data_IF_305289115633
#
_entry.id   IF_305289115633
#
_cell.length_a   1.000
_cell.length_b   1.000
_cell.length_c   1.000
_cell.angle_alpha   90.00
_cell.angle_beta   90.00
_cell.angle_gamma   90.00
#
_symmetry.space_group_name_H-M   'P 1'
#
loop_
_entity.id
_entity.type
_entity.pdbx_description
1 polymer ?
#
# COMPACT_ATOMS: atom_id res chain seq x y z
N UNK A 1 28.04 7.70 20.87
CA UNK A 1 26.80 7.65 20.98
C UNK A 1 25.50 8.06 20.06
N UNK A 2 25.56 9.35 19.84
CA UNK A 2 24.72 10.60 19.34
C UNK A 2 24.92 10.62 18.03
N UNK A 3 26.10 10.76 17.13
CA UNK A 3 26.59 10.70 15.60
C UNK A 3 26.11 8.93 15.15
N UNK A 4 25.81 7.75 16.23
CA UNK A 4 25.81 6.45 15.31
C UNK A 4 23.92 6.74 15.33
N UNK A 5 23.25 7.02 16.17
CA UNK A 5 21.89 7.56 16.59
C UNK A 5 21.16 7.80 15.64
N UNK A 6 22.02 9.56 15.10
CA UNK A 6 21.41 9.87 13.81
C UNK A 6 21.40 9.12 12.62
N UNK A 7 23.08 8.76 12.84
CA UNK A 7 22.98 8.42 11.07
C UNK A 7 21.90 7.08 10.75
N UNK A 8 21.58 6.03 12.41
CA UNK A 8 20.42 4.89 12.23
C UNK A 8 19.22 5.76 12.00
N UNK A 9 18.75 6.82 12.32
CA UNK A 9 17.33 7.61 12.65
C UNK A 9 17.48 8.16 11.05
N UNK A 10 18.49 8.47 10.56
CA UNK A 10 18.13 9.14 9.17
C UNK A 10 18.02 8.30 7.72
N UNK A 11 18.87 6.99 8.31
CA UNK A 11 18.70 5.75 7.32
C UNK A 11 17.44 5.06 7.08
N UNK A 12 17.27 5.05 8.28
CA UNK A 12 15.78 4.97 8.67
C UNK A 12 14.50 5.50 8.45
N UNK A 13 14.38 6.57 8.32
CA UNK A 13 13.69 7.51 8.01
C UNK A 13 13.32 8.04 6.30
N UNK A 14 14.68 7.76 6.00
CA UNK A 14 15.22 7.37 4.15
C UNK A 14 13.84 6.17 3.74
N UNK A 15 14.87 5.35 4.44
CA UNK A 15 13.39 4.25 4.07
C UNK A 15 11.70 4.05 3.96
N UNK A 16 11.66 4.33 5.44
CA UNK A 16 10.09 4.64 5.78
C UNK A 16 9.68 5.46 4.36
N UNK A 17 10.63 6.34 4.42
CA UNK A 17 9.81 7.24 3.53
C UNK A 17 9.61 6.93 1.98
N UNK A 18 10.95 5.89 1.41
CA UNK A 18 10.98 5.29 0.51
C UNK A 18 9.70 3.99 0.27
N UNK A 19 9.59 3.71 1.75
CA UNK A 19 8.60 2.46 1.47
C UNK A 19 6.95 2.94 1.37
N UNK A 20 6.80 4.18 1.91
CA UNK A 20 5.54 5.12 2.08
C UNK A 20 5.42 5.40 0.77
N UNK A 21 6.13 5.97 0.36
CA UNK A 21 5.75 6.74 -0.98
C UNK A 21 6.04 5.63 -2.48
N UNK A 22 6.77 4.72 -2.42
CA UNK A 22 6.59 3.53 -3.60
C UNK A 22 5.57 2.78 -3.40
N UNK A 23 5.92 2.25 -2.24
CA UNK A 23 5.20 0.73 -1.89
C UNK A 23 3.64 1.06 -1.75
N UNK A 24 3.29 1.52 -0.63
CA UNK A 24 2.15 2.32 -0.40
C UNK A 24 1.09 3.09 -1.11
N UNK A 25 2.12 3.96 -1.99
CA UNK A 25 1.32 4.83 -2.50
C UNK A 25 0.36 4.92 -3.69
N UNK A 26 1.29 3.22 -3.78
CA UNK A 26 -0.11 2.55 -5.25
C UNK A 26 -0.99 1.15 -4.26
N UNK A 27 -0.78 0.69 -3.30
CA UNK A 27 -1.89 0.42 -2.49
C UNK A 27 -3.07 1.13 -2.37
N UNK A 28 -4.39 0.85 -2.80
CA UNK A 28 -5.20 1.50 -2.08
C UNK A 28 -5.24 1.44 0.16
N UNK A 29 -5.40 2.47 0.29
CA UNK A 29 -5.43 2.41 1.55
C UNK A 29 -6.63 1.81 2.10
N UNK A 30 -7.28 1.93 1.48
CA UNK A 30 -8.74 0.82 1.93
C UNK A 30 -9.82 1.00 0.97
N UNK A 31 -10.49 -0.20 0.72
CA UNK A 31 -11.36 -0.33 -0.29
C UNK A 31 -12.65 -0.34 0.64
N UNK A 32 -14.02 0.19 -0.46
CA UNK A 32 -15.27 0.10 0.21
C UNK A 32 -16.20 -0.69 -0.93
N UNK A 33 -16.17 -2.15 -0.86
CA UNK A 33 -16.77 -3.29 -1.64
C UNK A 33 -18.24 -3.46 -1.22
N UNK A 34 -19.21 -3.63 -2.15
CA UNK A 34 -20.21 -4.89 -2.22
C UNK A 34 -20.34 -5.87 -2.97
N UNK A 35 -21.34 -6.79 -2.30
CA UNK A 35 -20.95 -8.48 -2.57
C UNK A 35 -22.16 -8.35 -4.31
N UNK A 36 -22.73 -6.94 -4.64
CA UNK A 36 -23.41 -7.28 -5.77
C UNK A 36 -22.69 -5.97 -6.32
N UNK A 37 -22.74 -5.82 -7.50
CA UNK A 37 -21.78 -4.71 -9.06
C UNK A 37 -23.03 -3.73 -8.47
N UNK A 38 -22.50 -2.41 -8.21
CA UNK A 38 -22.94 -0.85 -7.48
C UNK A 38 -23.15 0.06 -8.99
N UNK A 39 -23.91 0.04 -9.08
CA UNK A 39 -24.73 0.38 -10.22
C UNK A 39 -24.56 2.26 -10.46
N UNK A 40 -24.62 3.09 -9.17
CA UNK A 40 -24.33 4.17 -9.12
C UNK A 40 -23.53 4.50 -8.38
N UNK A 41 -22.29 4.32 -8.25
CA UNK A 41 -20.78 4.67 -7.92
C UNK A 41 -20.70 5.97 -7.28
N UNK A 42 -21.43 7.00 -8.08
CA UNK A 42 -21.30 8.45 -8.06
C UNK A 42 -22.04 8.84 -6.87
N UNK A 43 -22.94 7.93 -6.83
CA UNK A 43 -23.83 8.54 -5.70
C UNK A 43 -23.40 7.57 -4.13
N UNK A 44 -22.45 6.55 -4.75
CA UNK A 44 -21.38 6.30 -2.66
C UNK A 44 -21.19 7.21 -3.25
N UNK A 45 -19.94 7.57 -4.22
CA UNK A 45 -18.95 8.34 -3.74
C UNK A 45 -19.13 9.67 -3.01
N UNK A 46 -19.95 10.04 -3.17
CA UNK A 46 -20.28 11.46 -2.90
C UNK A 46 -20.56 11.00 -0.88
N UNK A 47 -21.55 10.27 -0.72
CA UNK A 47 -21.64 10.24 0.71
C UNK A 47 -20.23 9.80 1.07
N UNK A 48 -19.27 8.71 0.60
CA UNK A 48 -18.18 8.87 1.57
C UNK A 48 -17.39 9.81 1.35
N UNK A 49 -17.05 10.45 0.44
CA UNK A 49 -16.58 11.83 0.48
C UNK A 49 -17.19 12.67 1.79
N UNK A 50 -17.54 12.27 2.13
CA UNK A 50 -18.51 13.53 3.38
C UNK A 50 -17.22 13.10 4.85
N UNK A 51 -16.62 12.06 4.61
CA UNK A 51 -15.89 11.58 5.72
C UNK A 51 -14.47 12.49 5.52
N UNK A 52 -14.08 13.20 6.73
CA UNK A 52 -12.85 14.37 6.99
C UNK A 52 -12.18 13.93 6.60
N UNK A 53 -11.90 12.47 6.66
CA UNK A 53 -10.11 11.96 6.04
C UNK A 53 -10.12 11.53 4.95
N UNK A 54 -11.09 11.25 3.87
CA UNK A 54 -11.23 10.91 2.71
C UNK A 54 -10.50 12.23 1.71
N UNK A 55 -9.24 11.91 1.02
CA UNK A 55 -8.58 12.69 0.30
C UNK A 55 -9.07 12.70 -0.99
N UNK A 56 -8.99 11.12 -1.50
CA UNK A 56 -9.30 10.97 -3.26
C UNK A 56 -10.23 9.91 -2.75
N UNK A 57 -10.86 9.36 -3.73
CA UNK A 57 -11.54 8.20 -4.02
C UNK A 57 -11.68 7.83 -5.50
N UNK A 58 -11.92 6.50 -6.22
CA UNK A 58 -12.28 6.10 -7.34
C UNK A 58 -12.81 4.68 -7.07
N UNK A 59 -13.48 4.74 -8.52
CA UNK A 59 -14.10 3.66 -8.75
C UNK A 59 -13.34 2.32 -9.20
N UNK A 60 -13.44 0.83 -8.94
CA UNK A 60 -12.52 -0.19 -8.93
C UNK A 60 -13.06 -1.19 -9.50
N UNK A 61 -12.92 -2.44 -10.27
CA UNK A 61 -12.95 -3.82 -10.00
C UNK A 61 -12.03 -4.42 -10.20
N UNK A 62 -11.55 -5.93 -9.42
CA UNK A 62 -10.87 -6.23 -9.46
C UNK A 62 -11.02 -7.90 -9.80
N UNK A 63 -9.96 -8.33 -10.86
CA UNK A 63 -10.58 -9.74 -11.31
C UNK A 63 -9.00 -10.84 -11.22
N UNK A 64 -9.15 -11.50 -10.50
CA UNK A 64 -7.79 -12.32 -10.38
C UNK A 64 -8.43 -13.48 -11.80
N UNK A 65 -7.10 -13.68 -12.45
CA UNK A 65 -7.07 -14.61 -13.40
C UNK A 65 -5.56 -15.38 -13.72
N UNK A 66 -5.82 -16.01 -14.85
CA UNK A 66 -4.35 -16.47 -15.73
C UNK A 66 -4.27 -15.68 -17.10
N UNK A 67 -3.04 -14.55 -17.05
CA UNK A 67 -2.62 -14.66 -18.60
C UNK A 67 -1.77 -15.34 -19.26
N UNK A 68 -2.41 -15.85 -20.58
CA UNK A 68 -1.43 -16.69 -21.54
C UNK A 68 -1.46 -16.23 -22.54
N UNK A 69 0.15 -16.49 -23.00
CA UNK A 69 1.12 -16.14 -24.50
C UNK A 69 1.53 -16.95 -24.47
N UNK A 70 1.80 -17.48 -26.00
CA UNK A 70 2.43 -18.43 -26.76
C UNK A 70 3.02 -20.25 -25.60
N UNK A 71 2.29 -20.09 -24.81
CA UNK A 71 1.84 -21.33 -24.18
C UNK A 71 2.61 -20.63 -22.82
N UNK A 72 3.02 -19.55 -22.78
CA UNK A 72 3.67 -19.42 -21.54
C UNK A 72 2.55 -18.54 -20.34
N UNK A 73 2.39 -19.19 -19.17
CA UNK A 73 1.07 -18.56 -18.24
C UNK A 73 1.71 -17.80 -17.27
N UNK A 74 0.66 -16.62 -16.79
CA UNK A 74 1.37 -16.25 -15.48
C UNK A 74 -0.35 -15.75 -14.74
N UNK A 75 0.13 -15.94 -13.58
CA UNK A 75 -1.09 -15.77 -12.09
C UNK A 75 -0.81 -13.96 -12.38
N UNK A 76 -1.83 -13.14 -12.82
CA UNK A 76 -2.44 -12.02 -12.34
C UNK A 76 -3.62 -11.44 -11.62
N UNK A 77 -3.93 -10.48 -11.16
CA UNK A 77 -4.44 -9.40 -10.66
C UNK A 77 -4.82 -8.62 -11.40
N UNK A 78 -5.81 -8.43 -12.08
CA UNK A 78 -6.32 -7.06 -12.92
C UNK A 78 -7.02 -6.33 -12.25
N UNK A 79 -6.73 -4.63 -12.18
CA UNK A 79 -7.40 -3.74 -11.53
C UNK A 79 -7.95 -3.02 -12.51
N UNK A 80 -9.00 -3.39 -12.78
CA UNK A 80 -10.12 -2.40 -13.67
C UNK A 80 -10.11 -0.68 -13.27
N UNK A 81 -9.87 0.20 -13.83
CA UNK A 81 -9.62 1.67 -13.42
C UNK A 81 -10.19 2.65 -14.27
N UNK A 82 -10.47 3.81 -13.65
CA UNK A 82 -11.09 4.88 -14.76
C UNK A 82 -9.61 5.83 -14.73
N UNK A 83 -8.55 5.71 -15.73
CA UNK A 83 -7.49 6.28 -15.93
C UNK A 83 -7.31 7.82 -14.77
N UNK A 84 -8.87 8.65 -15.48
CA UNK A 84 -8.81 10.23 -14.65
C UNK A 84 -9.32 9.96 -13.15
N UNK A 85 -9.85 9.20 -12.48
CA UNK A 85 -9.99 8.87 -11.49
C UNK A 85 -8.98 8.40 -10.69
N UNK A 86 -8.35 6.83 -11.14
CA UNK A 86 -7.10 6.45 -10.52
C UNK A 86 -5.94 7.57 -10.08
N UNK A 87 -5.16 8.44 -11.07
CA UNK A 87 -4.66 9.63 -10.75
C UNK A 87 -4.91 10.19 -9.67
N UNK A 88 -5.80 10.17 -9.23
CA UNK A 88 -6.12 11.18 -7.51
C UNK A 88 -5.81 10.37 -6.69
N UNK A 89 -5.77 9.05 -6.58
CA UNK A 89 -5.51 7.83 -5.62
C UNK A 89 -4.06 7.34 -6.23
N UNK A 90 -3.87 7.09 -6.86
CA UNK A 90 -2.81 6.10 -6.92
C UNK A 90 -1.71 6.73 -8.23
N UNK A 91 -0.20 6.63 -7.51
CA UNK A 91 1.63 7.15 -8.07
C UNK A 91 1.37 6.17 -9.37
N UNK A 92 0.80 5.67 -9.93
CA UNK A 92 1.29 4.72 -10.89
C UNK A 92 1.28 5.15 -12.13
N UNK A 93 1.23 6.34 -12.86
CA UNK A 93 1.40 7.17 -13.63
C UNK A 93 2.81 7.69 -13.91
N UNK A 94 3.21 7.09 -12.90
CA UNK A 94 4.85 7.41 -12.63
C UNK A 94 5.76 7.09 -12.93
N UNK A 95 5.13 5.97 -12.78
CA UNK A 95 6.18 4.38 -13.09
C UNK A 95 5.91 3.49 -14.31
N UNK A 96 5.35 4.17 -15.93
CA UNK A 96 5.47 3.53 -16.92
C UNK A 96 6.78 3.57 -17.85
N UNK A 97 7.72 2.64 -17.90
CA UNK A 97 8.44 2.66 -19.02
C UNK A 97 8.20 2.39 -20.38
N UNK A 98 7.30 2.13 -20.68
CA UNK A 98 6.26 2.24 -21.95
C UNK A 98 4.92 2.77 -22.27
N UNK A 99 4.72 3.54 -22.93
CA UNK A 99 2.67 3.37 -22.86
C UNK A 99 2.77 4.91 -22.35
N UNK A 100 1.19 4.74 -21.53
CA UNK A 100 0.40 5.41 -20.49
C UNK A 100 -0.87 5.26 -20.48
N UNK A 101 -0.95 5.43 -18.94
CA UNK A 101 -2.74 5.19 -18.26
C UNK A 101 -3.46 5.97 -19.53
N UNK A 102 -3.51 6.64 -20.13
CA UNK A 102 -4.78 7.27 -21.09
C UNK A 102 -4.83 6.35 -22.34
N UNK A 103 -3.86 5.06 -22.64
CA UNK A 103 -4.49 3.89 -23.45
C UNK A 103 -5.78 3.00 -23.10
N UNK A 104 -5.87 3.28 -21.66
CA UNK A 104 -6.85 2.17 -21.56
C UNK A 104 -8.18 2.87 -21.72
N UNK A 105 -8.37 3.05 -23.44
CA UNK A 105 -9.58 3.62 -23.67
C UNK A 105 -10.72 2.34 -23.47
N UNK A 106 -12.11 2.94 -23.69
CA UNK A 106 -13.24 1.91 -22.91
C UNK A 106 -13.61 1.12 -24.29
N UNK A 107 -13.78 0.25 -24.44
CA UNK A 107 -13.75 -1.02 -25.61
C UNK A 107 -12.65 -1.66 -26.38
N UNK A 108 -11.59 -0.92 -26.23
CA UNK A 108 -10.09 -1.45 -26.92
C UNK A 108 -9.53 -2.39 -26.14
N UNK A 109 -10.10 -3.02 -24.97
CA UNK A 109 -9.09 -4.26 -24.30
C UNK A 109 -8.15 -4.07 -24.37
N UNK A 110 -7.79 -2.69 -24.24
CA UNK A 110 -6.16 -2.45 -23.61
C UNK A 110 -6.32 -2.65 -22.13
N UNK A 111 -4.49 -3.13 -22.03
CA UNK A 111 -3.88 -3.59 -21.04
C UNK A 111 -2.83 -3.43 -20.56
N UNK A 112 -2.07 -2.51 -19.35
CA UNK A 112 -1.16 -2.02 -18.92
C UNK A 112 -0.76 -3.32 -18.18
N UNK A 113 0.78 -4.27 -17.98
CA UNK A 113 1.07 -5.24 -17.10
C UNK A 113 2.59 -4.56 -16.28
N UNK A 114 2.98 -5.36 -15.66
CA UNK A 114 4.12 -4.92 -14.73
C UNK A 114 5.31 -5.77 -15.91
N UNK A 115 6.64 -4.80 -15.82
CA UNK A 115 8.08 -5.33 -17.02
C UNK A 115 7.83 -6.61 -16.50
N UNK A 116 7.88 -7.25 -15.15
CA UNK A 116 8.40 -9.21 -15.04
C UNK A 116 7.66 -9.48 -15.17
N UNK A 117 5.60 -9.19 -15.24
CA UNK A 117 4.96 -10.24 -15.77
C UNK A 117 4.82 -10.70 -17.72
N UNK A 118 5.46 -9.04 -18.53
CA UNK A 118 6.02 -9.28 -19.66
C UNK A 118 7.28 -9.84 -20.15
N UNK A 119 7.71 -9.72 -19.18
CA UNK A 119 9.45 -10.76 -19.24
C UNK A 119 9.09 -11.91 -19.25
N UNK A 120 8.49 -12.46 -18.46
CA UNK A 120 7.75 -14.14 -18.36
C UNK A 120 7.03 -14.61 -19.03
N UNK A 121 6.01 -13.88 -19.60
CA UNK A 121 4.99 -14.13 -21.09
C UNK A 121 6.02 -13.95 -22.07
N UNK A 122 6.89 -13.06 -22.62
CA UNK A 122 7.64 -13.01 -23.70
C UNK A 122 6.73 -11.66 -24.57
N UNK A 123 6.08 -10.63 -23.30
CA UNK A 123 5.48 -9.54 -24.16
C UNK A 123 5.85 -8.53 -24.24
N UNK A 124 5.75 -7.76 -25.28
CA UNK A 124 5.55 -6.45 -25.73
C UNK A 124 4.56 -5.48 -26.12
N UNK A 125 5.01 -4.19 -26.22
CA UNK A 125 3.75 -3.15 -26.46
C UNK A 125 3.22 -3.51 -27.98
N UNK A 126 1.70 -3.57 -27.87
CA UNK A 126 0.91 -3.93 -28.98
C UNK A 126 0.35 -5.47 -29.38
N UNK A 127 1.63 -6.41 -28.11
CA UNK A 127 0.96 -7.65 -28.12
C UNK A 127 -0.30 -7.96 -27.95
N UNK A 128 -0.71 -8.97 -27.99
CA UNK A 128 -1.92 -9.43 -28.25
C UNK A 128 -2.14 -10.77 -26.89
N UNK A 129 -2.23 -10.43 -25.47
CA UNK A 129 -2.57 -11.66 -24.45
C UNK A 129 -3.86 -11.83 -24.40
N UNK A 130 -3.93 -13.31 -23.63
CA UNK A 130 -5.71 -13.61 -23.30
C UNK A 130 -5.48 -14.16 -21.94
N UNK A 131 -6.77 -13.81 -21.18
CA UNK A 131 -6.96 -13.24 -19.78
C UNK A 131 -7.96 -14.23 -19.66
N UNK A 132 -7.79 -15.11 -18.61
CA UNK A 132 -8.52 -16.43 -18.45
C UNK A 132 -8.79 -16.30 -17.32
N UNK A 133 -10.73 -16.17 -17.00
CA UNK A 133 -11.14 -15.72 -15.85
C UNK A 133 -11.36 -16.94 -15.21
N UNK A 134 -11.31 -16.99 -13.58
CA UNK A 134 -11.31 -18.21 -12.92
C UNK A 134 -13.23 -19.02 -13.32
N UNK A 135 -13.68 -17.55 -13.47
CA UNK A 135 -15.31 -18.09 -13.55
C UNK A 135 -15.72 -18.67 -14.67
N UNK A 136 -16.32 -19.97 -14.34
CA UNK A 136 -17.53 -20.86 -15.91
C UNK A 136 -18.30 -20.54 -16.08
N UNK A 137 -18.72 -20.41 -17.64
CA UNK A 137 -19.89 -20.46 -17.92
C UNK A 137 -20.37 -22.09 -17.99
N UNK A 138 -21.32 -22.27 -17.48
CA UNK A 138 -22.43 -23.64 -17.78
C UNK A 138 -23.08 -22.93 -19.27
N UNK A 139 -23.00 -24.32 -19.93
CA UNK A 139 -23.48 -24.52 -21.43
C UNK A 139 -23.75 -25.72 -21.40
N UNK A 140 -24.74 -26.17 -22.68
CA UNK A 140 -25.00 -27.23 -22.86
C UNK A 140 -23.93 -28.36 -23.10
N UNK A 141 -22.76 -27.72 -23.73
CA UNK A 141 -21.78 -28.50 -24.36
C UNK A 141 -20.57 -28.64 -23.07
N UNK A 142 -20.94 -27.86 -22.06
CA UNK A 142 -19.81 -28.34 -20.71
C UNK A 142 -19.68 -26.60 -20.24
N UNK A 143 -18.45 -27.00 -19.40
CA UNK A 143 -17.90 -25.51 -18.53
C UNK A 143 -16.96 -25.45 -19.57
N UNK A 144 -17.08 -23.86 -19.25
CA UNK A 144 -15.77 -23.53 -20.03
C UNK A 144 -15.80 -21.70 -19.33
N UNK A 145 -14.20 -21.82 -19.49
CA UNK A 145 -13.59 -20.78 -18.49
C UNK A 145 -13.68 -19.24 -19.50
N UNK A 146 -14.27 -17.83 -19.34
CA UNK A 146 -14.63 -16.94 -19.41
C UNK A 146 -12.71 -16.57 -20.22
N UNK A 147 -12.82 -16.38 -21.70
CA UNK A 147 -11.73 -15.91 -22.03
C UNK A 147 -11.53 -14.59 -22.82
N UNK A 148 -10.82 -13.73 -22.58
CA UNK A 148 -10.64 -12.24 -23.34
C UNK A 148 -9.06 -12.52 -23.95
N UNK A 149 -9.09 -11.24 -25.00
CA UNK A 149 -8.17 -10.95 -25.58
C UNK A 149 -8.03 -9.63 -25.47
N UNK A 150 -6.66 -9.17 -25.16
CA UNK A 150 -6.35 -7.98 -24.46
C UNK A 150 -5.08 -7.68 -25.38
N UNK A 151 -4.73 -6.05 -25.62
CA UNK A 151 -3.98 -5.96 -26.49
C UNK A 151 -2.62 -4.89 -25.29
N UNK A 152 -1.51 -5.40 -25.12
CA UNK A 152 -0.68 -5.05 -24.17
C UNK A 152 -0.18 -3.28 -24.72
N UNK A 153 -0.57 -2.06 -24.08
CA UNK A 153 -0.74 -0.94 -24.58
C UNK A 153 0.05 -0.22 -23.53
N UNK A 154 0.79 -1.03 -22.79
CA UNK A 154 1.99 -0.07 -21.51
C UNK A 154 2.58 -1.16 -21.08
N UNK A 155 4.03 -0.67 -20.20
CA UNK A 155 4.36 -1.44 -19.33
C UNK A 155 5.07 -0.50 -18.11
N UNK A 156 4.78 -1.05 -17.44
CA UNK A 156 4.95 -0.15 -15.73
C UNK A 156 6.15 -0.98 -15.03
N UNK A 157 7.07 -0.08 -14.55
CA UNK A 157 8.08 -0.82 -13.21
C UNK A 157 8.46 -0.29 -11.83
N UNK A 158 7.50 -0.65 -11.44
CA UNK A 158 7.26 -0.30 -9.43
C UNK A 158 8.88 0.15 -8.80
N UNK A 159 9.56 -1.54 -8.94
CA UNK A 159 10.71 -2.00 -8.26
C UNK A 159 10.28 -2.84 -7.02
N UNK A 160 8.98 -3.19 -7.10
CA UNK A 160 8.17 -4.29 -6.33
C UNK A 160 7.83 -5.73 -6.54
N UNK A 161 8.20 -7.09 -6.38
CA UNK A 161 8.91 -7.71 -7.42
C UNK A 161 7.28 -8.61 -7.34
N UNK A 162 6.36 -8.19 -6.40
CA UNK A 162 4.91 -8.70 -6.19
C UNK A 162 3.90 -7.94 -7.32
N UNK A 163 3.90 -6.18 -7.12
CA UNK A 163 3.46 -5.76 -8.31
C UNK A 163 3.41 -6.08 -9.95
N UNK A 164 4.90 -6.06 -9.62
CA UNK A 164 5.77 -5.66 -11.28
C UNK A 164 5.28 -7.13 -12.21
N UNK A 165 5.23 -8.32 -10.91
CA UNK A 165 4.80 -9.73 -11.71
C UNK A 165 2.98 -10.42 -11.69
N UNK A 166 2.60 -9.51 -11.26
CA UNK A 166 1.13 -9.63 -10.61
C UNK A 166 0.12 -8.87 -10.61
N UNK A 167 0.13 -7.99 -11.07
CA UNK A 167 -0.54 -6.19 -11.03
C UNK A 167 -0.69 -6.02 -12.92
N UNK A 168 -1.53 -5.90 -12.89
CA UNK A 168 -2.15 -5.87 -14.63
C UNK A 168 -3.11 -4.78 -14.43
N UNK A 169 -3.28 -3.37 -15.73
CA UNK A 169 -4.61 -2.27 -15.14
C UNK A 169 -5.07 -2.82 -16.45
N UNK A 170 -6.60 -2.70 -16.68
CA UNK A 170 -7.49 -2.60 -17.60
C UNK A 170 -8.74 -1.30 -17.21
N UNK A 171 -9.28 -1.11 -18.56
CA UNK A 171 -10.19 -0.45 -18.20
C UNK A 171 -11.34 -0.57 -17.96
N UNK A 172 -12.13 0.16 -16.67
CA UNK A 172 -13.66 -0.39 -15.90
C UNK A 172 -14.46 -1.00 -16.59
N UNK A 173 -15.01 -0.60 -17.68
CA UNK A 173 -16.24 -0.71 -18.33
C UNK A 173 -15.49 -2.31 -19.29
N UNK A 174 -14.52 -2.55 -19.68
CA UNK A 174 -14.10 -3.58 -20.53
C UNK A 174 -14.25 -4.60 -19.17
N UNK A 175 -13.64 -4.80 -18.17
CA UNK A 175 -13.59 -5.89 -17.33
C UNK A 175 -15.49 -5.85 -16.66
N UNK A 176 -15.90 -5.12 -16.75
CA UNK A 176 -17.40 -4.88 -16.52
C UNK A 176 -18.20 -5.83 -17.64
N UNK A 177 -17.87 -5.70 -18.93
CA UNK A 177 -18.48 -6.55 -20.06
C UNK A 177 -17.67 -8.00 -19.86
N UNK A 178 -16.24 -8.15 -19.49
CA UNK A 178 -16.37 -9.45 -19.22
C UNK A 178 -16.88 -10.32 -17.99
N UNK A 179 -17.27 -9.80 -17.21
CA UNK A 179 -17.93 -9.78 -15.58
C UNK A 179 -19.74 -10.06 -16.40
N UNK A 180 -20.18 -9.76 -17.20
CA UNK A 180 -21.39 -9.30 -17.70
C UNK A 180 -22.60 -8.73 -17.08
N UNK A 181 -21.47 -7.11 -16.26
CA UNK A 181 -22.13 -6.07 -15.63
C UNK A 181 -22.47 -5.43 -16.61
N UNK A 182 -23.60 -4.47 -16.56
CA UNK A 182 -23.27 -3.16 -17.36
C UNK A 182 -22.21 -2.02 -17.32
N UNK A 183 -21.86 -1.51 -18.33
CA UNK A 183 -20.27 -0.62 -18.29
C UNK A 183 -20.23 0.26 -17.40
N UNK A 184 -21.35 0.70 -16.62
CA UNK A 184 -21.10 1.92 -15.24
C UNK A 184 -21.12 0.97 -14.13
N UNK A 185 -21.71 0.00 -14.01
CA UNK A 185 -20.94 -1.28 -12.54
C UNK A 185 -19.96 -1.16 -12.27
N UNK A 186 -19.58 -1.20 -11.03
CA UNK A 186 -17.91 -1.42 -10.14
C UNK A 186 -18.67 -2.53 -9.09
N UNK A 187 -17.25 -2.90 -8.76
CA UNK A 187 -17.21 -3.61 -7.51
C UNK A 187 -17.48 -2.83 -6.06
N UNK A 188 -16.66 -1.59 -6.27
CA UNK A 188 -16.72 -0.37 -5.06
C UNK A 188 -16.01 0.58 -5.17
N UNK A 189 -15.61 1.22 -4.15
CA UNK A 189 -14.31 2.50 -4.38
C UNK A 189 -13.38 1.91 -3.62
N UNK A 190 -12.47 2.61 -4.08
CA UNK A 190 -11.01 2.51 -3.60
C UNK A 190 -10.67 4.23 -3.60
N UNK A 191 -10.02 4.12 -2.01
CA UNK A 191 -9.94 5.21 -0.71
C UNK A 191 -8.79 5.58 -0.72
N UNK A 192 -8.36 7.00 -0.62
CA UNK A 192 -7.31 7.55 -0.45
C UNK A 192 -7.95 8.25 0.80
N UNK A 193 -6.79 8.32 2.22
CA UNK A 193 -6.96 9.17 3.08
C UNK A 193 -5.39 10.25 3.30
N UNK A 194 -5.97 11.24 4.20
CA UNK A 194 -4.67 11.66 4.93
C UNK A 194 -3.48 11.23 5.52
N UNK A 195 -4.31 10.14 6.33
CA UNK A 195 -3.21 9.30 7.24
C UNK A 195 -3.76 7.19 6.77
N UNK A 196 -2.43 6.81 6.23
CA UNK A 196 -2.66 5.43 5.94
C UNK A 196 -2.80 4.91 7.00
N UNK A 197 -2.51 5.29 8.36
CA UNK A 197 -2.16 3.91 9.42
C UNK A 197 -3.81 4.78 10.15
N UNK A 198 -4.99 5.59 9.64
CA UNK A 198 -5.95 6.09 10.24
C UNK A 198 -7.13 5.22 9.36
N UNK A 199 -6.75 4.41 8.36
CA UNK A 199 -7.06 3.77 7.09
C UNK A 199 -8.39 2.66 7.73
N UNK A 200 -7.85 2.22 8.46
CA UNK A 200 -8.90 0.69 9.54
C UNK A 200 -9.83 1.49 10.11
N UNK A 201 -9.47 2.56 10.45
CA UNK A 201 -10.65 2.92 11.70
C UNK A 201 -11.34 3.95 10.34
N UNK A 202 -11.58 4.55 9.59
CA UNK A 202 -11.64 5.36 8.80
C UNK A 202 -12.49 5.13 7.60
N UNK A 203 -12.08 3.55 7.51
CA UNK A 203 -12.71 2.70 6.59
C UNK A 203 -13.91 1.93 7.13
N UNK A 204 -13.52 1.46 8.16
CA UNK A 204 -14.80 0.76 9.52
C UNK A 204 -16.34 1.91 9.46
N UNK A 205 -15.66 3.03 9.71
CA UNK A 205 -16.66 4.17 10.21
C UNK A 205 -17.43 4.29 8.52
N UNK A 206 -17.21 4.74 8.09
CA UNK A 206 -17.81 5.06 6.83
C UNK A 206 -18.25 3.55 6.18
N UNK A 207 -17.76 2.13 5.95
CA UNK A 207 -18.69 0.91 6.15
C UNK A 207 -19.91 0.97 6.87
N UNK A 208 -20.04 1.52 7.91
CA UNK A 208 -21.81 1.69 9.20
C UNK A 208 -21.48 2.99 8.46
N UNK A 209 -21.48 3.56 7.81
CA UNK A 209 -22.83 5.09 7.50
C UNK A 209 -23.47 4.87 5.85
N UNK A 210 -23.00 3.48 5.65
CA UNK A 210 -23.52 3.54 4.49
C UNK A 210 -24.78 2.42 4.19
N UNK A 211 -25.45 3.01 3.54
CA UNK A 211 -26.96 1.92 2.84
C UNK A 211 -26.69 0.88 2.63
N UNK A 212 -27.14 -0.38 2.79
CA UNK A 212 -26.81 -1.80 2.32
C UNK A 212 -25.41 -2.44 2.55
N UNK A 213 -25.45 -3.57 1.69
CA UNK A 213 -24.59 -4.56 2.13
C UNK A 213 -23.17 -4.33 1.76
N UNK A 214 -22.17 -3.04 2.41
CA UNK A 214 -20.69 -2.41 2.15
C UNK A 214 -19.96 -3.73 3.24
N UNK A 215 -18.86 -3.52 2.67
CA UNK A 215 -17.77 -4.11 3.36
C UNK A 215 -16.31 -3.28 3.21
N UNK A 216 -15.87 -3.08 4.43
CA UNK A 216 -14.81 -2.26 4.16
C UNK A 216 -13.52 -3.24 4.36
N UNK A 217 -12.48 -3.40 3.29
CA UNK A 217 -11.50 -3.48 3.80
C UNK A 217 -10.17 -2.65 3.44
N UNK A 218 -9.16 -2.79 4.36
CA UNK A 218 -7.63 -2.04 4.52
C UNK A 218 -6.39 -2.44 4.27
N UNK A 219 -5.58 -2.13 4.35
CA UNK A 219 -4.38 -2.42 3.61
C UNK A 219 -3.40 -3.23 4.69
N UNK A 220 -3.81 -2.93 6.26
CA UNK A 220 -3.30 -4.31 7.05
C UNK A 220 -3.76 -5.14 6.59
N UNK A 221 -4.96 -5.77 6.30
CA UNK A 221 -5.60 -6.98 6.12
C UNK A 221 -5.01 -7.43 4.58
N UNK A 222 -5.06 -6.47 3.51
CA UNK A 222 -4.58 -7.23 1.99
C UNK A 222 -2.71 -7.49 2.37
N UNK A 223 -2.05 -6.43 3.39
CA UNK A 223 -0.53 -6.58 2.77
C UNK A 223 -0.27 -7.02 4.71
N UNK A 224 -1.01 -7.39 4.99
CA UNK A 224 -0.82 -8.08 6.48
C UNK A 224 0.88 -8.44 7.27
N UNK A 225 1.79 -8.82 6.29
CA UNK A 225 2.71 -9.07 6.46
C UNK A 225 3.73 -7.84 6.74
N UNK A 226 3.31 -6.98 5.73
CA UNK A 226 3.56 -5.74 5.28
C UNK A 226 3.60 -5.03 6.74
N UNK A 227 2.45 -4.62 7.28
CA UNK A 227 2.03 -3.98 8.35
C UNK A 227 2.90 -4.88 9.40
N UNK A 228 2.72 -6.03 9.75
CA UNK A 228 3.82 -6.49 10.61
C UNK A 228 5.10 -6.39 10.81
N UNK A 229 5.46 -6.02 9.38
CA UNK A 229 7.34 -5.68 8.91
C UNK A 229 7.34 -4.42 9.89
N UNK A 230 6.98 -4.08 9.49
CA UNK A 230 6.86 -2.12 9.74
C UNK A 230 6.66 -1.95 11.27
N UNK A 231 5.70 -2.53 11.85
CA UNK A 231 5.21 -2.48 13.23
C UNK A 231 6.81 -2.69 14.42
N UNK A 232 7.06 -4.21 13.86
CA UNK A 232 8.35 -5.15 14.19
C UNK A 232 9.86 -4.11 14.17
N UNK A 233 9.16 -3.40 13.17
CA UNK A 233 10.89 -2.31 12.86
C UNK A 233 11.08 -1.45 13.62
N UNK A 234 9.20 -0.46 13.62
CA UNK A 234 9.19 0.39 14.99
C UNK A 234 9.36 -0.25 16.52
N UNK A 235 9.33 -1.20 16.44
CA UNK A 235 9.64 -1.66 18.07
C UNK A 235 11.05 -2.11 18.28
N UNK A 236 11.52 -2.26 17.32
CA UNK A 236 13.17 -2.56 17.37
C UNK A 236 13.85 -1.51 17.69
N UNK A 237 13.34 -0.64 16.71
CA UNK A 237 13.65 0.99 17.03
C UNK A 237 13.63 1.72 18.31
N UNK A 238 12.46 1.76 18.87
CA UNK A 238 11.94 1.85 20.09
C UNK A 238 13.26 1.26 21.54
N UNK A 239 13.19 0.06 21.29
CA UNK A 239 14.51 -0.40 21.90
C UNK A 239 15.61 -0.58 22.18
N UNK A 240 16.29 -0.22 21.08
CA UNK A 240 17.70 0.40 20.40
C UNK A 240 17.32 1.71 20.76
N UNK A 241 17.26 2.78 20.61
CA UNK A 241 16.80 3.66 21.07
C UNK A 241 16.46 3.73 23.06
N UNK A 242 15.74 3.08 23.58
CA UNK A 242 15.59 2.83 25.04
C UNK A 242 17.35 2.12 25.50
N UNK A 243 17.62 1.85 24.59
CA UNK A 243 19.06 1.00 24.96
C UNK A 243 20.28 2.00 25.14
N UNK A 244 19.96 2.50 23.98
CA UNK A 244 21.36 3.75 24.07
C UNK A 244 21.24 4.77 25.17
N UNK A 245 19.72 5.20 25.28
CA UNK A 245 19.29 6.00 26.69
C UNK A 245 19.87 5.48 27.85
N UNK A 246 19.64 4.22 28.09
CA UNK A 246 20.10 3.45 29.31
C UNK A 246 21.90 3.41 29.38
N UNK A 247 22.28 3.36 28.65
CA UNK A 247 23.89 3.62 28.56
C UNK A 247 24.70 4.41 28.51
N UNK A 248 23.48 5.61 28.24
CA UNK A 248 23.86 7.01 28.39
C UNK A 248 23.84 7.33 30.08
N UNK A 249 22.34 7.03 30.65
CA UNK A 249 22.35 7.33 31.84
C UNK A 249 23.04 6.56 32.70
N UNK A 250 23.29 5.21 32.35
CA UNK A 250 24.57 4.96 33.19
C UNK A 250 25.65 5.41 33.25
N UNK A 251 26.23 5.88 31.94
CA UNK A 251 27.57 6.38 32.05
C UNK A 251 27.69 7.79 32.75
N UNK A 252 26.73 8.52 32.88
CA UNK A 252 26.73 9.67 33.79
C UNK A 252 26.73 9.40 34.96
N UNK A 253 25.78 8.43 35.64
CA UNK A 253 25.88 7.72 37.13
C UNK A 253 27.00 7.63 36.99
N UNK A 254 27.69 6.55 36.66
CA UNK A 254 29.09 6.54 36.59
C UNK A 254 30.12 7.56 36.91
N UNK A 255 29.71 8.02 36.21
CA UNK A 255 31.05 9.84 35.92
C UNK A 255 30.73 10.37 37.13
N UNK A 256 29.65 10.82 37.40
CA UNK A 256 29.27 11.06 39.35
C UNK A 256 29.78 10.78 40.84
N UNK A 257 29.23 9.79 40.30
CA UNK A 257 30.12 8.25 41.27
C UNK A 257 31.77 8.64 41.36
N UNK A 258 32.03 8.56 40.23
CA UNK A 258 33.63 8.58 40.62
C UNK A 258 33.98 10.47 40.73
N UNK A 259 33.26 11.56 40.11
CA UNK A 259 33.46 12.88 40.48
C UNK A 259 33.51 12.76 42.21
N UNK A 260 32.09 12.48 42.77
CA UNK A 260 31.77 12.47 44.43
C UNK A 260 32.73 11.63 45.03
N UNK A 261 33.66 10.69 45.05
CA UNK A 261 34.43 9.56 45.33
C UNK A 261 36.18 10.91 45.32
N UNK A 262 36.53 10.96 44.38
CA UNK A 262 37.63 11.81 44.60
C UNK A 262 37.09 13.34 45.05
N UNK A 263 36.56 13.52 45.06
CA UNK A 263 36.32 14.88 45.93
C UNK A 263 35.74 14.56 47.73
N UNK A 264 35.81 13.14 47.92
CA UNK A 264 35.10 12.63 49.02
C UNK A 264 36.60 13.23 50.36
N UNK A 265 37.33 13.58 49.82
CA UNK A 265 38.80 14.19 51.21
C UNK A 265 37.86 15.76 50.96
N UNK A 266 37.80 16.39 50.05
CA UNK A 266 37.70 17.91 50.15
C UNK A 266 36.07 18.36 51.16
N UNK A 267 35.16 17.39 51.11
CA UNK A 267 34.00 17.20 51.56
C UNK A 267 34.24 16.91 53.14
N UNK A 268 35.00 15.76 53.23
CA UNK A 268 34.99 15.91 54.86
C UNK A 268 35.65 16.86 55.16
N UNK A 269 36.80 17.69 55.15
CA UNK A 269 37.57 18.97 55.52
C UNK A 269 36.79 20.02 55.80
N UNK A 270 35.13 20.37 54.85
CA UNK A 270 34.37 21.37 54.61
C UNK A 270 33.56 20.16 56.12
N UNK A 271 33.28 19.20 56.07
CA UNK A 271 32.27 19.25 57.10
C UNK A 271 33.15 18.95 58.47
N UNK A 272 34.22 19.05 58.26
CA UNK A 272 35.07 19.55 59.79
C UNK A 272 35.09 20.61 59.99
N UNK A 273 34.90 21.81 59.35
CA UNK A 273 34.94 23.39 59.53
C UNK A 273 33.25 23.70 59.71
N UNK A 274 32.35 22.48 59.61
CA UNK A 274 31.08 23.04 59.99
C UNK A 274 30.57 23.23 58.87
N UNK A 275 30.42 22.40 57.75
CA UNK A 275 29.66 22.83 56.37
C UNK A 275 28.54 22.19 56.70
N UNK A 276 27.37 22.00 56.57
CA UNK A 276 26.45 21.55 56.69
C UNK A 276 25.70 20.52 55.65
N UNK A 277 25.23 19.52 55.43
CA UNK A 277 24.91 18.55 54.21
C UNK A 277 24.26 19.27 52.74
N UNK A 278 23.55 20.77 53.22
CA UNK A 278 23.19 21.36 52.21
C UNK A 278 23.86 22.26 51.47
N UNK A 279 24.89 22.85 52.06
CA UNK A 279 25.95 23.54 51.46
C UNK A 279 26.97 23.11 50.69
N UNK A 280 27.30 21.77 50.66
CA UNK A 280 28.22 20.94 50.27
C UNK A 280 26.97 20.15 48.76
#
# INVERSE_FOLDING_TARGET
GVMVMILVLSVMNGFDHEMRTRVLGMIPHATVESPTPVSDWQALARQVERHPRVEALAPFTQMQGLLTHEGKVQKVLINAIDPEQERKVSIIDGFFQEGSLDSLQPGDFAMVIGDKAAAKLGLKLGDKVTFVAPEVTVTPAGMFPRLKRFTVTGIFHVGAGEIDGALALANISDLARLQRWKPDQVQGLRLKFDDLFQAPRSAWEIAQTLDGDFYARDWTRSHGNLYQAIRMEKTMIGLLLLLIVAVAAFNIIATLIMVVADKGGDIAILRTLGATPRQI
#
